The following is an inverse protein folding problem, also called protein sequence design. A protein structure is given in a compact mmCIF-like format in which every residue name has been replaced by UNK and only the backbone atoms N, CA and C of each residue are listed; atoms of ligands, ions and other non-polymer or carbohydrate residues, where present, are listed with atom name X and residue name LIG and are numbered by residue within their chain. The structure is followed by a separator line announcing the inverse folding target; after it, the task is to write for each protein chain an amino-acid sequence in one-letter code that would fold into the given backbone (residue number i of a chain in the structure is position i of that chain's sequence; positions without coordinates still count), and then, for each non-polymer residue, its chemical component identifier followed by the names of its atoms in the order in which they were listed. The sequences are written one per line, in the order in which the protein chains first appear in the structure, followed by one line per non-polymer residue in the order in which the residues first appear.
data_IF_192776343161
#
_entry.id   IF_192776343161
#
_cell.length_a   1.000
_cell.length_b   1.000
_cell.length_c   1.000
_cell.angle_alpha   90.00
_cell.angle_beta   90.00
_cell.angle_gamma   90.00
#
_symmetry.space_group_name_H-M   'P 1'
#
loop_
_entity.id
_entity.type
_entity.pdbx_description
1 polymer ?
#
# COMPACT_ATOMS: atom_id res chain seq x y z
N UNK A 1 -4.45 27.24 11.17
CA UNK A 1 -4.19 26.06 10.24
C UNK A 1 -2.98 25.84 10.84
N UNK A 2 -2.18 24.41 10.59
CA UNK A 2 -1.17 23.51 11.31
C UNK A 2 -0.03 24.15 10.07
N UNK A 3 0.71 24.82 10.05
CA UNK A 3 2.03 24.80 8.77
C UNK A 3 2.90 23.47 8.61
N UNK A 4 3.22 23.19 10.07
CA UNK A 4 3.85 21.93 9.88
C UNK A 4 2.86 20.86 9.38
N UNK A 5 1.52 20.30 9.86
CA UNK A 5 1.10 19.51 9.31
C UNK A 5 0.46 19.87 7.96
N UNK A 6 0.26 20.87 7.35
CA UNK A 6 0.38 21.01 5.52
C UNK A 6 1.40 21.10 5.35
N UNK A 7 3.16 21.01 5.68
CA UNK A 7 3.90 20.74 4.78
C UNK A 7 4.46 19.07 4.78
N UNK A 8 3.77 18.05 6.44
CA UNK A 8 4.01 17.08 6.19
C UNK A 8 3.04 16.14 5.47
N UNK A 9 1.91 16.89 5.25
CA UNK A 9 0.22 16.23 4.39
C UNK A 9 0.98 16.39 2.96
N UNK A 10 1.97 17.33 2.35
CA UNK A 10 2.48 17.51 1.15
C UNK A 10 3.47 16.67 0.95
N UNK A 11 4.70 16.35 1.57
CA UNK A 11 5.81 15.80 1.37
C UNK A 11 5.23 14.10 1.40
N UNK A 12 4.52 13.56 2.62
CA UNK A 12 3.82 12.66 2.98
C UNK A 12 3.13 11.84 1.57
N UNK A 13 2.28 12.77 1.09
CA UNK A 13 1.74 12.51 0.11
C UNK A 13 2.22 12.14 -1.31
N UNK A 14 3.65 13.46 -1.80
CA UNK A 14 4.64 13.04 -2.87
C UNK A 14 5.53 11.67 -2.27
N UNK A 15 5.76 11.32 -1.43
CA UNK A 15 6.29 10.10 -0.78
C UNK A 15 5.74 9.20 -1.48
N UNK A 16 4.82 9.00 -0.73
CA UNK A 16 3.59 7.60 -1.49
C UNK A 16 3.46 7.75 -2.65
N UNK A 17 2.98 8.72 -3.12
CA UNK A 17 2.97 8.72 -5.15
C UNK A 17 4.18 8.20 -5.47
N UNK A 18 5.04 8.96 -5.33
CA UNK A 18 6.65 8.19 -5.72
C UNK A 18 6.99 6.94 -5.31
N UNK A 19 6.93 6.91 -4.26
CA UNK A 19 7.10 5.06 -3.86
C UNK A 19 5.98 3.93 -4.99
N UNK A 20 4.63 4.70 -4.98
CA UNK A 20 3.60 3.70 -5.29
C UNK A 20 4.39 3.88 -6.70
N UNK A 21 4.49 4.84 -7.62
CA UNK A 21 5.15 4.88 -8.89
C UNK A 21 6.35 3.64 -9.15
N UNK A 22 7.63 3.87 -8.11
CA UNK A 22 8.29 3.16 -8.69
C UNK A 22 8.43 1.41 -8.03
N UNK A 23 7.66 1.63 -7.25
CA UNK A 23 6.58 -0.32 -6.88
C UNK A 23 5.68 -0.59 -8.42
N UNK A 24 4.87 0.17 -9.03
CA UNK A 24 4.68 -0.16 -10.12
C UNK A 24 5.46 -0.53 -11.61
N UNK A 25 6.33 0.61 -11.77
CA UNK A 25 8.00 0.57 -12.48
C UNK A 25 8.88 -0.81 -12.08
N UNK A 26 8.71 -0.88 -10.96
CA UNK A 26 9.25 -2.66 -10.71
C UNK A 26 8.68 -3.75 -10.86
N UNK A 27 7.31 -3.42 -10.62
CA UNK A 27 6.34 -5.12 -10.96
C UNK A 27 6.43 -4.84 -12.78
N UNK A 28 6.77 -3.67 -13.84
CA UNK A 28 6.60 -3.85 -14.77
C UNK A 28 7.87 -4.02 -15.58
N UNK A 29 9.37 -3.76 -14.79
CA UNK A 29 10.39 -4.19 -14.90
C UNK A 29 10.95 -5.63 -15.10
N UNK A 30 10.20 -6.30 -13.72
CA UNK A 30 10.43 -7.64 -13.38
C UNK A 30 9.53 -8.18 -14.92
N UNK A 31 8.32 -7.80 -15.16
CA UNK A 31 7.95 -8.74 -16.44
C UNK A 31 8.83 -8.46 -17.54
N UNK A 32 9.46 -7.41 -17.84
CA UNK A 32 10.46 -7.22 -19.18
C UNK A 32 11.69 -8.10 -19.04
N UNK A 33 12.09 -8.25 -17.50
CA UNK A 33 13.90 -8.27 -17.71
C UNK A 33 13.80 -9.79 -17.41
N UNK A 34 12.65 -10.05 -16.80
CA UNK A 34 12.61 -11.97 -16.19
C UNK A 34 11.69 -12.65 -17.25
N UNK A 35 11.67 -14.23 -17.23
CA UNK A 35 10.81 -14.83 -17.56
C UNK A 35 9.83 -14.99 -16.71
N UNK A 36 8.78 -15.22 -16.88
CA UNK A 36 7.21 -15.47 -16.30
C UNK A 36 7.69 -16.11 -14.86
N UNK A 37 7.96 -16.18 -13.84
CA UNK A 37 8.02 -17.28 -12.59
C UNK A 37 6.34 -17.41 -12.32
N UNK A 38 6.29 -18.99 -12.19
CA UNK A 38 4.98 -19.85 -11.99
C UNK A 38 5.39 -20.33 -10.74
N UNK A 39 4.68 -20.04 -9.80
CA UNK A 39 5.15 -20.99 -8.27
C UNK A 39 4.61 -22.12 -8.67
N UNK A 40 5.89 -23.08 -8.22
CA UNK A 40 5.13 -24.87 -8.42
C UNK A 40 5.68 -25.46 -7.14
N UNK A 41 6.96 -25.20 -6.70
CA UNK A 41 7.69 -25.46 -5.66
C UNK A 41 8.49 -24.40 -5.10
N UNK A 42 9.33 -25.18 -3.62
CA UNK A 42 10.08 -23.78 -3.29
C UNK A 42 11.78 -23.64 -3.44
N UNK A 43 12.11 -25.10 -4.22
CA UNK A 43 13.35 -25.41 -5.02
C UNK A 43 13.31 -24.34 -6.19
N UNK A 44 11.85 -24.67 -7.06
CA UNK A 44 12.34 -24.02 -8.66
C UNK A 44 12.26 -22.10 -8.00
N UNK A 45 11.40 -22.21 -6.75
CA UNK A 45 11.53 -20.43 -6.68
C UNK A 45 12.86 -20.12 -5.77
N UNK A 46 13.72 -20.88 -5.20
CA UNK A 46 15.36 -20.13 -4.49
C UNK A 46 15.90 -20.67 -5.86
N UNK A 47 15.90 -20.78 -7.20
CA UNK A 47 16.68 -21.26 -8.25
C UNK A 47 16.03 -20.56 -8.91
N UNK A 48 15.15 -19.74 -9.09
CA UNK A 48 14.36 -18.52 -9.54
C UNK A 48 14.98 -17.40 -9.33
N UNK A 49 15.19 -17.00 -8.06
CA UNK A 49 15.66 -15.89 -7.23
C UNK A 49 16.81 -15.94 -7.38
N UNK A 50 18.05 -16.86 -6.98
CA UNK A 50 19.47 -17.01 -7.58
C UNK A 50 19.70 -16.59 -8.95
N UNK A 51 19.00 -17.44 -9.83
CA UNK A 51 19.09 -16.95 -11.12
C UNK A 51 18.89 -15.72 -12.16
N UNK A 52 17.97 -14.98 -11.69
CA UNK A 52 17.25 -13.99 -12.03
C UNK A 52 17.72 -12.85 -11.65
N UNK A 53 17.11 -11.63 -11.94
CA UNK A 53 17.81 -10.28 -11.49
C UNK A 53 16.07 -10.07 -10.26
N UNK A 54 17.15 -9.50 -9.01
CA UNK A 54 16.12 -9.48 -8.38
C UNK A 54 16.08 -7.90 -7.85
N UNK A 55 16.80 -7.01 -8.34
CA UNK A 55 16.94 -5.36 -7.92
C UNK A 55 15.43 -4.91 -8.06
N UNK A 56 14.74 -5.31 -9.47
CA UNK A 56 13.11 -4.37 -9.10
C UNK A 56 12.62 -5.27 -7.83
N UNK A 57 12.53 -6.03 -7.52
CA UNK A 57 11.77 -6.57 -6.33
C UNK A 57 11.80 -5.78 -5.09
N UNK A 58 13.45 -6.31 -4.84
CA UNK A 58 13.71 -5.12 -3.85
C UNK A 58 13.05 -3.76 -3.90
N UNK A 59 13.67 -2.75 -4.79
CA UNK A 59 13.31 -1.92 -4.78
C UNK A 59 11.90 -1.45 -4.68
N UNK A 60 10.66 -2.45 -5.40
CA UNK A 60 9.38 -2.49 -5.36
C UNK A 60 8.86 -2.65 -3.77
N UNK A 61 9.41 -4.08 -2.84
CA UNK A 61 9.63 -3.93 -1.56
C UNK A 61 9.85 -2.85 -0.75
N UNK A 62 11.20 -2.27 -0.73
CA UNK A 62 11.38 -1.27 0.02
C UNK A 62 10.54 -0.07 -0.35
N UNK A 63 10.06 0.29 -1.57
CA UNK A 63 9.14 1.20 -2.00
C UNK A 63 7.39 1.19 -1.16
N UNK A 64 7.14 -0.11 -1.00
CA UNK A 64 5.82 -0.40 -0.11
C UNK A 64 6.55 0.18 1.39
N UNK A 65 7.65 -0.56 1.46
CA UNK A 65 7.58 -0.50 2.94
C UNK A 65 7.65 1.46 3.31
N UNK A 66 8.54 1.88 2.73
CA UNK A 66 8.62 3.24 2.98
C UNK A 66 7.27 4.14 2.40
N UNK A 67 6.33 3.88 1.62
CA UNK A 67 4.78 3.89 1.80
C UNK A 67 4.66 4.17 2.63
N UNK A 68 4.23 2.44 3.13
CA UNK A 68 3.60 2.17 4.64
C UNK A 68 3.52 3.52 5.51
N UNK A 69 4.74 3.67 5.90
CA UNK A 69 4.83 4.96 6.87
C UNK A 69 4.75 5.98 7.02
N UNK A 70 4.94 6.59 5.63
CA UNK A 70 4.42 8.21 5.56
C UNK A 70 2.89 8.10 5.22
N UNK A 71 2.16 6.93 4.84
CA UNK A 71 1.13 6.93 4.98
C UNK A 71 0.37 7.26 5.96
N UNK A 72 0.86 6.96 7.07
CA UNK A 72 0.11 6.95 8.60
C UNK A 72 0.38 8.63 8.60
N UNK A 73 2.14 9.41 8.36
CA UNK A 73 2.04 10.35 8.71
C UNK A 73 1.04 11.29 8.00
N UNK A 74 0.60 11.19 6.91
CA UNK A 74 -0.37 11.59 5.57
C UNK A 74 -1.64 11.87 6.29
N UNK A 75 -2.25 10.38 7.02
CA UNK A 75 -3.43 10.69 7.77
C UNK A 75 -3.36 11.18 8.82
N UNK A 76 -2.44 11.69 9.91
CA UNK A 76 -2.21 12.12 10.91
C UNK A 76 -1.87 13.66 10.84
N UNK A 77 -1.55 14.48 9.11
CA UNK A 77 -1.78 15.57 9.02
C UNK A 77 -2.93 15.81 8.67
N UNK A 78 -4.15 15.19 8.28
CA UNK A 78 -4.90 15.34 8.03
C UNK A 78 -5.83 15.85 9.13
N UNK A 79 -5.77 15.54 10.25
CA UNK A 79 -6.26 15.63 11.44
C UNK A 79 -6.03 17.42 11.71
N UNK A 80 -5.33 18.14 11.15
CA UNK A 80 -5.58 19.34 11.86
C UNK A 80 -6.32 20.26 10.34
N UNK A 81 -6.93 19.91 9.32
CA UNK A 81 -7.72 20.00 8.11
C UNK A 81 -8.77 20.10 8.55
N UNK A 82 -9.93 19.05 9.22
CA UNK A 82 -10.53 18.62 9.29
C UNK A 82 -11.67 19.24 10.84
N UNK A 83 -12.77 19.82 10.51
CA UNK A 83 -13.80 19.98 10.67
C UNK A 83 -13.82 19.65 12.71
N UNK A 84 -14.09 19.80 14.07
CA UNK A 84 -13.85 19.83 15.04
C UNK A 84 -14.95 18.29 15.44
N UNK A 85 -16.17 18.37 14.49
CA UNK A 85 -17.20 17.30 14.71
C UNK A 85 -17.05 15.83 13.87
N UNK A 86 -15.38 16.45 13.02
CA UNK A 86 -14.94 15.17 12.02
C UNK A 86 -14.04 14.30 12.38
N UNK A 87 -12.97 15.00 13.54
CA UNK A 87 -11.71 14.22 14.29
C UNK A 87 -11.88 13.18 14.48
N UNK A 88 -13.19 12.54 15.26
CA UNK A 88 -13.41 11.44 15.34
C UNK A 88 -12.93 10.14 14.20
N UNK A 89 -13.46 10.85 12.64
CA UNK A 89 -13.51 9.49 11.61
C UNK A 89 -12.01 9.64 11.27
N UNK A 90 -10.87 10.56 11.70
CA UNK A 90 -9.77 10.92 11.50
C UNK A 90 -8.98 9.51 12.48
N UNK A 91 -9.10 10.10 13.66
CA UNK A 91 -8.44 9.44 14.75
C UNK A 91 -8.84 7.79 14.42
N UNK A 92 -10.41 7.63 14.26
CA UNK A 92 -10.16 5.90 13.72
C UNK A 92 -9.60 5.45 12.11
N UNK A 93 -9.42 6.46 11.10
CA UNK A 93 -8.56 6.24 10.48
C UNK A 93 -6.99 5.89 10.66
N UNK A 94 -6.89 6.80 11.80
CA UNK A 94 -5.38 6.85 12.14
C UNK A 94 -5.33 5.25 12.48
N UNK A 95 -5.32 4.94 13.13
CA UNK A 95 -5.77 3.39 13.97
C UNK A 95 -5.16 2.33 12.85
N UNK A 96 -6.58 2.58 12.07
CA UNK A 96 -6.46 1.40 10.14
C UNK A 96 -4.94 1.77 9.51
N UNK A 97 -4.74 3.18 10.09
CA UNK A 97 -3.31 3.05 8.97
C UNK A 97 -2.00 2.37 9.80
N UNK A 98 -2.20 2.80 11.19
CA UNK A 98 -1.02 2.32 11.14
C UNK A 98 -1.24 0.23 11.86
N UNK A 99 -2.40 -0.39 11.95
CA UNK A 99 -2.68 -1.42 11.48
C UNK A 99 -1.87 -1.84 9.75
N UNK A 100 -2.28 -1.25 9.25
CA UNK A 100 -1.91 -1.11 7.81
C UNK A 100 0.02 -0.99 7.40
N UNK A 101 0.05 -0.23 7.97
CA UNK A 101 1.87 0.22 8.41
C UNK A 101 2.61 -1.07 8.58
N UNK A 102 2.33 -1.32 9.86
CA UNK A 102 2.22 -3.01 10.79
C UNK A 102 2.74 -3.69 9.73
N UNK A 103 1.57 -4.51 9.06
CA UNK A 103 1.14 -5.31 8.34
C UNK A 103 2.22 -5.48 6.93
N UNK A 104 2.16 -4.34 6.25
CA UNK A 104 2.89 -3.77 5.77
C UNK A 104 4.36 -3.74 5.68
N UNK A 105 4.91 -3.43 6.70
CA UNK A 105 6.32 -3.18 7.29
C UNK A 105 6.86 -5.12 7.66
N UNK A 106 6.32 -5.74 8.27
CA UNK A 106 6.23 -7.07 8.67
C UNK A 106 6.13 -7.48 7.81
N UNK A 107 5.51 -7.64 6.20
CA UNK A 107 5.49 -8.58 5.06
C UNK A 107 7.07 -8.22 4.67
N UNK A 108 6.89 -7.13 3.82
CA UNK A 108 7.97 -6.38 2.82
C UNK A 108 9.48 -6.86 3.88
N UNK A 109 9.21 -6.14 5.46
CA UNK A 109 10.95 -6.69 5.83
C UNK A 109 10.96 -8.11 5.66
N UNK A 110 10.78 -9.02 6.58
CA UNK A 110 10.42 -10.46 6.17
C UNK A 110 11.13 -10.63 4.75
N UNK A 111 10.15 -10.50 3.67
CA UNK A 111 10.76 -10.73 2.56
C UNK A 111 12.20 -10.17 1.91
N UNK A 112 12.64 -8.93 2.28
CA UNK A 112 13.86 -8.16 2.43
C UNK A 112 14.92 -8.66 3.30
N UNK A 113 14.62 -9.49 4.21
CA UNK A 113 15.82 -9.78 5.24
C UNK A 113 15.49 -11.58 5.29
N UNK A 114 14.67 -11.87 6.03
CA UNK A 114 14.81 -13.47 6.31
C UNK A 114 14.28 -14.38 5.18
N UNK A 115 13.67 -14.18 4.38
CA UNK A 115 13.35 -14.99 2.81
C UNK A 115 14.75 -14.66 2.00
N UNK A 116 15.18 -13.41 1.82
CA UNK A 116 15.98 -13.27 0.44
C UNK A 116 17.59 -13.72 1.28
N UNK A 117 17.82 -13.47 2.41
CA UNK A 117 18.51 -14.34 3.43
C UNK A 117 18.78 -15.99 3.15
N UNK A 118 18.08 -16.44 3.91
CA UNK A 118 17.77 -17.78 3.41
C UNK A 118 18.01 -18.63 2.18
N UNK A 119 17.45 -18.10 1.25
CA UNK A 119 17.09 -18.70 -0.30
C UNK A 119 18.80 -18.31 -0.76
N UNK A 120 19.70 -17.34 -0.54
CA UNK A 120 20.91 -17.35 -0.59
C UNK A 120 21.81 -18.02 -0.11
N UNK A 121 21.18 -18.90 1.55
CA UNK A 121 22.18 -19.41 1.90
C UNK A 121 21.48 -21.21 1.25
N UNK A 122 20.87 -21.21 0.56
CA UNK A 122 19.94 -22.47 0.02
C UNK A 122 19.40 -23.18 1.31
N UNK A 123 18.40 -22.53 2.10
CA UNK A 123 17.85 -22.91 3.66
C UNK A 123 16.56 -22.66 3.18
N UNK A 124 15.90 -24.06 3.01
CA UNK A 124 14.54 -23.56 2.41
C UNK A 124 12.91 -24.20 2.89
N UNK A 125 13.93 -25.30 4.04
CA UNK A 125 12.87 -25.80 5.14
C UNK A 125 12.06 -24.74 5.63
N UNK A 126 10.49 -24.96 5.82
CA UNK A 126 9.49 -24.18 6.59
C UNK A 126 9.30 -22.57 6.09
N UNK A 127 10.21 -22.14 4.93
CA UNK A 127 10.05 -21.01 4.12
C UNK A 127 8.67 -20.68 3.51
N UNK A 128 7.84 -21.77 3.13
CA UNK A 128 6.69 -21.50 2.43
C UNK A 128 5.93 -20.63 3.19
N UNK A 129 5.41 -20.84 4.70
CA UNK A 129 4.44 -19.47 5.03
C UNK A 129 5.31 -18.51 5.04
N UNK A 130 6.52 -17.75 4.48
CA UNK A 130 7.07 -16.51 4.54
C UNK A 130 6.97 -16.14 3.50
N UNK A 131 7.07 -16.83 2.08
CA UNK A 131 7.36 -16.43 0.57
C UNK A 131 6.19 -15.94 0.24
N UNK A 132 6.30 -14.61 0.09
CA UNK A 132 4.94 -13.62 -0.31
C UNK A 132 4.68 -14.25 -1.44
N UNK A 133 5.43 -14.59 -2.64
CA UNK A 133 4.76 -14.72 -3.91
C UNK A 133 3.90 -16.25 -3.89
N UNK A 134 4.09 -16.80 -2.61
CA UNK A 134 3.21 -18.13 -2.80
C UNK A 134 2.03 -17.71 -2.16
N UNK A 135 0.56 -17.58 -2.82
CA UNK A 135 -0.44 -17.16 -2.32
C UNK A 135 -1.52 -17.31 -1.26
N UNK A 136 -0.72 -18.93 -1.01
CA UNK A 136 -1.47 -19.10 0.29
C UNK A 136 -0.38 -19.24 1.67
N UNK A 137 0.55 -18.34 1.13
CA UNK A 137 1.75 -18.79 2.58
C UNK A 137 0.58 -17.42 3.64
N UNK A 138 1.35 -17.44 4.94
CA UNK A 138 0.85 -16.32 5.96
C UNK A 138 1.07 -15.23 5.79
N UNK A 139 2.49 -14.85 4.97
CA UNK A 139 2.92 -13.68 5.19
C UNK A 139 2.34 -13.03 3.27
N UNK A 140 1.61 -13.49 2.76
CA UNK A 140 0.25 -13.13 1.93
C UNK A 140 -0.46 -12.97 2.40
N UNK A 141 -1.55 -13.77 2.78
CA UNK A 141 -2.37 -13.66 4.05
C UNK A 141 -2.53 -11.77 4.77
N UNK A 142 -1.16 -11.85 4.81
CA UNK A 142 -1.00 -10.96 6.41
C UNK A 142 -0.94 -9.59 5.26
N UNK A 143 -0.31 -9.58 4.22
CA UNK A 143 -0.11 -8.42 3.39
C UNK A 143 -1.45 -8.02 2.44
N UNK A 144 -2.34 -9.07 2.15
CA UNK A 144 -3.66 -9.14 1.83
C UNK A 144 -4.47 -8.43 2.45
N UNK A 145 -4.47 -8.64 4.26
CA UNK A 145 -5.34 -8.14 5.42
C UNK A 145 -5.12 -6.80 5.43
N UNK A 146 -3.60 -6.02 5.15
CA UNK A 146 -3.11 -4.77 5.04
C UNK A 146 -3.73 -4.26 4.16
N UNK A 147 -3.35 -4.27 2.76
CA UNK A 147 -3.70 -3.80 1.59
C UNK A 147 -5.82 -3.80 1.32
N UNK A 148 -6.20 -4.85 2.07
CA UNK A 148 -7.49 -4.97 1.90
C UNK A 148 -8.11 -4.50 3.06
N UNK A 149 -8.34 -4.62 4.45
CA UNK A 149 -9.18 -4.48 5.00
C UNK A 149 -8.86 -3.58 5.69
N UNK A 150 -7.36 -3.09 6.23
CA UNK A 150 -6.99 -2.21 7.25
C UNK A 150 -7.14 -0.57 6.34
N UNK A 151 -6.24 -0.52 5.09
CA UNK A 151 -6.23 0.24 4.01
C UNK A 151 -7.38 0.88 4.01
N UNK A 152 -8.17 0.05 3.29
CA UNK A 152 -9.89 0.37 2.91
C UNK A 152 -10.77 1.05 3.99
N UNK A 153 -10.99 0.49 5.60
CA UNK A 153 -10.75 0.72 6.54
C UNK A 153 -10.64 2.64 7.02
N UNK A 154 -9.13 2.77 6.94
CA UNK A 154 -8.38 4.08 6.98
C UNK A 154 -9.29 4.88 6.04
N UNK A 155 -9.18 4.26 4.78
CA UNK A 155 -9.79 5.27 3.46
C UNK A 155 -11.02 5.62 3.69
N UNK A 156 -12.23 4.18 3.88
CA UNK A 156 -13.33 4.79 3.92
C UNK A 156 -13.35 6.26 5.56
N UNK A 157 -13.15 6.03 6.48
CA UNK A 157 -13.15 6.97 7.70
C UNK A 157 -12.62 8.43 6.96
N UNK A 158 -11.37 8.64 6.40
CA UNK A 158 -10.76 9.30 6.32
C UNK A 158 -11.68 10.12 5.11
N UNK A 159 -12.10 9.00 4.21
CA UNK A 159 -12.90 9.79 2.91
C UNK A 159 -14.39 10.34 3.73
N UNK A 160 -14.70 10.10 4.77
CA UNK A 160 -15.95 10.56 5.39
C UNK A 160 -15.56 11.60 6.09
N UNK A 161 -14.13 11.76 6.44
CA UNK A 161 -13.96 13.21 7.41
C UNK A 161 -13.63 14.39 6.41
N UNK A 162 -13.86 14.47 5.58
CA UNK A 162 -13.63 16.01 4.10
C UNK A 162 -15.40 15.67 3.82
N UNK A 163 -15.41 17.12 3.79
CA UNK A 163 -16.86 17.86 3.70
C UNK A 163 -17.12 18.72 3.37
N UNK A 164 -15.69 19.57 3.18
CA UNK A 164 -16.16 20.89 2.40
C UNK A 164 -16.28 21.27 1.04
N UNK A 165 -15.22 22.37 0.17
CA UNK A 165 -15.66 22.41 -1.10
C UNK A 165 -15.35 21.52 -2.51
N UNK A 166 -15.60 21.82 -3.33
CA UNK A 166 -15.39 20.89 -5.10
C UNK A 166 -14.58 19.44 -4.72
N UNK A 167 -13.19 20.30 -4.28
CA UNK A 167 -11.87 19.08 -4.23
C UNK A 167 -11.76 18.01 -2.55
N UNK A 168 -12.36 18.40 -1.42
CA UNK A 168 -12.49 17.83 -0.19
C UNK A 168 -13.68 16.79 -1.04
N UNK A 169 -14.34 17.11 -1.75
CA UNK A 169 -15.62 15.76 -2.00
C UNK A 169 -15.13 15.18 -3.32
N UNK A 170 -14.01 16.03 -3.91
CA UNK A 170 -12.98 14.44 -4.95
C UNK A 170 -12.18 13.98 -4.15
N UNK A 171 -11.91 14.34 -3.08
CA UNK A 171 -10.71 13.78 -2.39
C UNK A 171 -11.74 12.20 -1.25
N UNK A 172 -13.09 12.53 -0.92
CA UNK A 172 -13.90 12.47 -0.55
C UNK A 172 -14.27 10.81 -1.29
N UNK A 173 -14.66 11.23 -2.73
CA UNK A 173 -15.06 10.26 -3.52
C UNK A 173 -13.94 9.26 -3.76
N UNK A 174 -12.96 9.90 -3.93
CA UNK A 174 -11.42 8.57 -4.30
C UNK A 174 -11.41 7.79 -3.27
N UNK A 175 -11.45 8.07 -1.81
CA UNK A 175 -10.66 7.42 -0.49
C UNK A 175 -12.34 6.28 -0.86
N UNK A 176 -13.66 6.87 -0.93
CA UNK A 176 -14.26 5.80 -0.53
C UNK A 176 -14.50 4.69 -1.62
N UNK A 177 -14.28 5.18 -3.04
CA UNK A 177 -13.58 4.35 -4.19
C UNK A 177 -12.76 3.37 -3.94
N UNK A 178 -11.62 4.12 -3.35
CA UNK A 178 -10.63 3.34 -2.82
C UNK A 178 -10.98 1.88 -1.80
N UNK A 179 -12.14 2.13 -0.75
CA UNK A 179 -12.06 1.35 0.17
C UNK A 179 -12.88 0.18 -0.35
N UNK A 180 -13.94 0.81 -1.30
CA UNK A 180 -14.77 -0.27 -2.07
C UNK A 180 -13.88 -1.29 -2.65
N UNK A 181 -12.88 -0.44 -3.61
CA UNK A 181 -11.89 -1.46 -4.24
C UNK A 181 -11.44 -2.68 -3.24
N UNK A 182 -10.97 -1.97 -2.19
CA UNK A 182 -10.36 -2.86 -1.59
C UNK A 182 -11.20 -3.76 -0.70
N UNK A 183 -12.38 -3.71 0.00
CA UNK A 183 -13.01 -4.60 -0.23
C UNK A 183 -13.09 -5.38 -0.65
N UNK A 184 -13.68 -5.19 -2.11
CA UNK A 184 -13.66 -6.00 -2.99
C UNK A 184 -12.40 -6.86 -3.30
N UNK A 185 -11.37 -6.52 -3.13
CA UNK A 185 -10.34 -7.23 -3.44
C UNK A 185 -10.53 -8.21 -2.21
N UNK A 186 -10.96 -8.11 -1.19
CA UNK A 186 -10.70 -9.21 0.20
C UNK A 186 -11.44 -9.77 -0.10
N UNK A 187 -12.74 -9.67 -0.81
CA UNK A 187 -13.83 -10.95 -0.88
C UNK A 187 -13.43 -11.81 -1.99
N UNK A 188 -12.80 -11.20 -2.79
CA UNK A 188 -11.77 -12.03 -3.97
C UNK A 188 -11.14 -13.03 -3.72
N UNK A 189 -10.27 -12.50 -2.96
CA UNK A 189 -9.17 -13.22 -2.42
C UNK A 189 -9.15 -14.17 -1.20
N UNK A 190 -10.29 -13.87 -0.62
CA UNK A 190 -11.22 -14.43 0.54
C UNK A 190 -11.55 -15.56 -0.11
N UNK A 191 -12.43 -15.59 -1.24
CA UNK A 191 -13.23 -16.66 -1.95
C UNK A 191 -12.53 -16.70 -3.45
N UNK A 192 -10.84 -16.94 -3.25
CA UNK A 192 -10.17 -17.90 -4.06
C UNK A 192 -10.80 -17.35 -5.76
N UNK A 193 -11.40 -15.57 -6.05
CA UNK A 193 -11.89 -14.83 -7.11
C UNK A 193 -10.64 -14.52 -7.71
N UNK A 194 -9.92 -14.99 -9.17
CA UNK A 194 -9.00 -14.76 -9.27
C UNK A 194 -9.10 -13.21 -10.45
N UNK A 195 -9.91 -13.42 -11.27
CA UNK A 195 -10.40 -12.06 -12.02
C UNK A 195 -10.74 -10.73 -10.64
N UNK A 196 -11.31 -11.14 -10.00
CA UNK A 196 -11.72 -10.06 -8.74
C UNK A 196 -10.58 -9.35 -8.21
N UNK A 197 -9.73 -10.24 -7.72
CA UNK A 197 -8.46 -9.99 -6.71
C UNK A 197 -7.40 -9.61 -7.97
N UNK A 198 -7.32 -9.66 -8.87
CA UNK A 198 -6.42 -8.95 -10.18
C UNK A 198 -6.90 -7.84 -10.92
N UNK A 199 -7.92 -7.74 -11.14
CA UNK A 199 -8.45 -6.34 -11.42
C UNK A 199 -8.57 -5.23 -10.09
N UNK A 200 -8.93 -5.85 -8.83
CA UNK A 200 -8.79 -4.58 -7.45
C UNK A 200 -7.66 -4.74 -6.69
N UNK A 201 -6.75 -5.84 -6.91
CA UNK A 201 -5.01 -5.21 -6.75
C UNK A 201 -4.37 -4.37 -7.53
N UNK A 202 -4.09 -4.54 -8.93
CA UNK A 202 -3.08 -4.70 -9.67
C UNK A 202 -3.62 -3.50 -10.37
N UNK A 203 -5.17 -3.53 -10.99
CA UNK A 203 -5.27 -2.36 -11.46
C UNK A 203 -6.22 -1.16 -10.59
N UNK A 204 -6.89 -1.07 -10.09
CA UNK A 204 -7.92 -0.68 -9.46
C UNK A 204 -7.21 -0.18 -8.30
N UNK A 205 -5.79 -0.66 -7.22
CA UNK A 205 -5.36 0.00 -6.34
C UNK A 205 -4.67 1.02 -6.69
N UNK A 206 -4.13 0.98 -7.62
CA UNK A 206 -2.93 1.80 -8.31
C UNK A 206 -3.83 2.94 -8.81
N UNK A 207 -4.54 2.89 -10.00
CA UNK A 207 -5.42 4.14 -10.19
C UNK A 207 -5.90 4.67 -8.99
N UNK A 208 -6.65 4.14 -8.00
CA UNK A 208 -7.18 5.00 -6.99
C UNK A 208 -6.06 5.68 -5.62
N UNK A 209 -4.92 4.79 -5.17
CA UNK A 209 -3.71 4.97 -4.81
C UNK A 209 -3.22 6.68 -5.21
N UNK A 210 -2.85 6.90 -6.78
CA UNK A 210 -2.51 7.62 -7.36
C UNK A 210 -3.94 9.04 -7.34
N UNK A 211 -4.79 8.88 -7.50
CA UNK A 211 -6.22 9.84 -7.53
C UNK A 211 -5.79 10.37 -6.01
N UNK A 212 -6.05 10.03 -4.69
CA UNK A 212 -5.76 10.24 -3.26
C UNK A 212 -4.43 10.80 -3.38
N UNK A 213 -3.32 10.84 -3.91
CA UNK A 213 -1.50 11.03 -3.46
C UNK A 213 -1.85 12.06 -4.06
N UNK A 214 -2.09 12.81 -5.52
CA UNK A 214 -2.29 13.50 -6.48
C UNK A 214 -3.26 14.25 -5.50
N UNK A 215 -4.61 14.42 -5.56
CA UNK A 215 -5.52 15.21 -4.81
C UNK A 215 -5.18 15.73 -3.34
N UNK A 216 -4.60 15.01 -2.50
CA UNK A 216 -3.85 15.11 -1.55
C UNK A 216 -2.91 16.47 -1.45
N UNK A 217 -1.96 16.39 -2.18
CA UNK A 217 -0.83 17.21 -2.72
C UNK A 217 -1.46 18.59 -2.96
N UNK A 218 -2.44 18.55 -3.79
CA UNK A 218 -2.44 20.12 -4.25
C UNK A 218 -3.96 20.40 -2.97
N UNK A 219 -4.04 19.37 -2.35
CA UNK A 219 -5.26 20.36 -0.83
C UNK A 219 -4.36 20.67 0.22
N UNK A 220 -2.88 19.90 0.34
CA UNK A 220 -1.88 20.51 1.26
C UNK A 220 -1.32 21.39 0.67
N UNK A 221 -0.79 21.65 -1.14
CA UNK A 221 -0.42 22.79 -1.35
C UNK A 221 -1.08 24.43 -1.03
N UNK A 222 -2.06 23.91 -1.30
CA UNK A 222 -3.74 25.40 -1.00
C UNK A 222 -3.10 25.19 0.17
N UNK A 223 -3.33 24.66 0.84
CA UNK A 223 -3.19 25.01 2.39
C UNK A 223 -2.10 25.30 3.23
N UNK A 224 -0.70 25.75 2.32
CA UNK A 224 0.13 26.07 2.88
C UNK A 224 0.26 27.69 2.07
N UNK A 225 -0.32 27.80 0.74
CA UNK A 225 -0.36 29.20 0.22
C UNK A 225 -1.33 30.08 0.99
N UNK A 226 -2.03 29.85 1.53
CA UNK A 226 -3.20 30.46 2.31
C UNK A 226 -2.36 31.45 3.45
N UNK A 227 -2.14 30.04 4.17
CA UNK A 227 -1.56 30.63 5.65
C UNK A 227 -0.19 30.84 5.63
#
# INVERSE_FOLDING_TARGET
MNKISAKLGFWSAFICLLTFILYMVGFMAILIVNPPFVWTNLEDFAEYANTYNQFYKHMAEFSMLVSSVFFVILIGAIFDFVSKSRKILVRLSIHFAVAFSITISINYFIQFTAVRLQIREGITEGLSQFVQSFPISGVAAINMLGWTVFFGLSSIFVGFAFSGGKLEKFIKFSFIANAINSFLGCIGYTFDIFALTFFTMYLGMGFFVMLIMISLMFYFKRSVSIS
#
